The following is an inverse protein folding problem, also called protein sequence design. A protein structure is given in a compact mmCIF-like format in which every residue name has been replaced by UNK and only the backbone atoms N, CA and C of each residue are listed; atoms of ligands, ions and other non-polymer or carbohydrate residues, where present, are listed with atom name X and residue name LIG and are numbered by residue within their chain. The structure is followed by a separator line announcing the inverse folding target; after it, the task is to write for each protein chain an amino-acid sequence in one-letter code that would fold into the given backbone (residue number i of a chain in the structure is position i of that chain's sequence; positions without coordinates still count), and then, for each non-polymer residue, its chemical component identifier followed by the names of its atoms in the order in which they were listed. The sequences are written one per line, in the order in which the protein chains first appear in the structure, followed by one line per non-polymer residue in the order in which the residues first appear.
data_IF_153726636314
#
_entry.id   IF_153726636314
#
_cell.length_a   1.000
_cell.length_b   1.000
_cell.length_c   1.000
_cell.angle_alpha   90.00
_cell.angle_beta   90.00
_cell.angle_gamma   90.00
#
_symmetry.space_group_name_H-M   'P 1'
#
loop_
_entity.id
_entity.type
_entity.pdbx_description
1 polymer ?
#
# COMPACT_ATOMS: atom_id res chain seq x y z
N UNK A 1 -5.03 16.55 -1.77
CA UNK A 1 -6.00 16.75 -0.99
C UNK A 1 -7.07 17.37 -1.26
N UNK A 2 -8.21 17.38 -1.54
CA UNK A 2 -9.45 18.41 -2.06
C UNK A 2 -9.97 19.27 -0.64
N UNK A 3 -9.25 18.89 0.27
CA UNK A 3 -9.99 19.06 1.44
C UNK A 3 -9.11 20.02 2.17
N UNK A 4 -9.36 21.10 3.37
CA UNK A 4 -8.76 21.56 3.66
C UNK A 4 -8.71 21.68 5.40
N UNK A 5 -7.47 21.95 5.73
CA UNK A 5 -6.83 21.24 6.76
C UNK A 5 -8.06 21.81 8.71
N UNK A 6 -8.62 22.77 8.21
CA UNK A 6 -10.19 23.83 8.90
C UNK A 6 -11.36 22.52 8.82
N UNK A 7 -11.42 21.90 7.69
CA UNK A 7 -12.77 21.07 7.33
C UNK A 7 -12.20 19.48 7.86
N UNK A 8 -10.81 18.87 8.12
CA UNK A 8 -10.28 17.55 8.28
C UNK A 8 -10.34 18.31 10.66
N UNK A 9 -9.79 19.08 10.73
CA UNK A 9 -9.65 19.18 11.79
C UNK A 9 -10.83 19.09 13.16
N UNK A 10 -11.93 19.85 12.35
CA UNK A 10 -13.41 19.76 12.84
C UNK A 10 -13.55 18.11 12.50
N UNK A 11 -13.88 17.60 11.51
CA UNK A 11 -14.14 15.91 11.62
C UNK A 11 -13.39 15.00 12.21
N UNK A 12 -11.90 15.17 12.64
CA UNK A 12 -11.34 14.54 13.56
C UNK A 12 -11.13 14.70 15.21
N UNK A 13 -11.86 15.93 15.26
CA UNK A 13 -11.76 16.87 17.02
C UNK A 13 -10.12 17.20 17.08
N UNK A 14 -8.88 17.01 15.76
CA UNK A 14 -7.48 16.82 16.23
C UNK A 14 -7.48 18.58 15.72
N UNK A 15 -6.47 19.28 16.14
CA UNK A 15 -5.72 20.21 15.19
C UNK A 15 -4.95 19.72 13.80
N UNK A 16 -5.20 19.61 12.81
CA UNK A 16 -4.38 18.66 11.78
C UNK A 16 -4.07 20.07 11.32
N UNK A 17 -2.86 20.05 10.96
CA UNK A 17 -1.73 21.26 10.14
C UNK A 17 -1.09 20.05 8.77
N UNK A 18 -1.63 20.46 8.12
CA UNK A 18 -1.46 19.84 6.54
C UNK A 18 -0.10 20.15 6.03
N UNK A 19 1.31 19.58 6.03
CA UNK A 19 2.24 21.21 5.42
C UNK A 19 2.38 20.12 4.33
N UNK A 20 2.31 21.17 3.16
CA UNK A 20 2.59 20.43 2.03
C UNK A 20 3.49 19.88 1.75
N UNK A 21 3.87 19.45 0.69
CA UNK A 21 5.15 18.45 0.32
C UNK A 21 5.47 17.44 0.76
N UNK A 22 4.62 16.09 1.13
CA UNK A 22 5.27 15.09 0.94
C UNK A 22 4.16 14.15 0.61
N UNK A 23 3.82 13.91 -0.86
CA UNK A 23 2.84 13.17 -0.82
C UNK A 23 3.46 11.68 -0.99
N UNK A 24 3.66 10.97 -0.01
CA UNK A 24 3.71 9.74 0.15
C UNK A 24 3.09 8.95 0.50
N UNK A 25 1.55 8.61 -0.16
CA UNK A 25 0.68 7.28 0.14
C UNK A 25 0.88 6.43 0.75
N UNK A 26 1.68 6.23 1.25
CA UNK A 26 2.47 5.10 2.21
C UNK A 26 1.74 4.95 3.58
N UNK A 27 0.82 3.95 3.48
CA UNK A 27 0.11 3.49 4.48
C UNK A 27 -1.43 3.14 4.41
N UNK A 28 -2.10 3.96 3.58
CA UNK A 28 -3.59 3.55 3.48
C UNK A 28 -3.88 2.26 2.49
N UNK A 29 -4.43 1.86 3.95
CA UNK A 29 -5.25 -0.08 3.46
C UNK A 29 -6.49 1.30 2.16
N UNK A 30 -5.67 1.47 1.28
CA UNK A 30 -6.70 2.30 -0.23
C UNK A 30 -7.80 0.70 -0.82
N UNK A 31 -8.71 0.81 -0.69
CA UNK A 31 -9.71 0.41 -1.87
C UNK A 31 -9.71 1.52 -3.00
N UNK A 32 -8.85 0.77 -4.15
CA UNK A 32 -8.39 1.83 -5.16
C UNK A 32 -9.50 1.96 -5.93
N UNK A 33 -10.18 3.14 -6.28
CA UNK A 33 -10.92 3.32 -7.40
C UNK A 33 -10.17 3.58 -8.99
N UNK A 34 -10.63 1.97 -9.78
CA UNK A 34 -9.51 1.31 -10.39
C UNK A 34 -8.79 2.00 -11.67
N UNK A 35 -7.26 2.29 -11.27
CA UNK A 35 -6.52 2.53 -12.39
C UNK A 35 -6.47 0.98 -12.95
N UNK A 36 -5.96 1.14 -13.98
CA UNK A 36 -4.95 -0.28 -14.80
C UNK A 36 -4.30 -0.80 -13.88
N UNK A 37 -3.29 -0.28 -13.23
CA UNK A 37 -2.64 -0.45 -12.41
C UNK A 37 -2.28 0.28 -11.06
N UNK A 38 -2.18 -0.47 -9.88
CA UNK A 38 -2.00 0.07 -8.56
C UNK A 38 -0.26 -0.94 -8.22
N UNK A 39 -0.01 0.10 -7.84
CA UNK A 39 1.73 -0.25 -6.63
C UNK A 39 1.26 0.06 -5.62
N UNK A 40 1.35 -1.08 -3.99
CA UNK A 40 1.80 -0.85 -2.98
C UNK A 40 3.07 -0.77 -2.60
N UNK A 41 3.61 0.11 -1.53
CA UNK A 41 4.90 -0.90 -1.12
C UNK A 41 4.48 -0.84 0.70
N UNK A 42 4.75 -1.89 0.54
CA UNK A 42 5.06 -2.41 1.84
C UNK A 42 6.25 -2.44 2.75
N UNK A 43 6.71 -1.78 4.61
CA UNK A 43 7.40 -2.22 5.13
C UNK A 43 7.17 -3.09 6.19
N UNK A 44 8.07 -3.85 6.02
CA UNK A 44 7.88 -5.09 7.03
C UNK A 44 8.88 -5.40 8.26
N UNK A 45 9.30 -5.15 9.05
CA UNK A 45 10.28 -5.86 10.16
C UNK A 45 10.50 -6.73 10.97
N UNK A 46 11.68 -7.32 11.05
CA UNK A 46 11.62 -8.23 11.29
C UNK A 46 11.99 -7.90 13.37
N UNK A 47 11.39 -8.87 13.64
CA UNK A 47 10.45 -8.75 15.12
C UNK A 47 11.77 -9.96 15.84
N UNK A 48 12.17 -10.69 15.20
CA UNK A 48 12.70 -11.96 16.01
C UNK A 48 14.87 -11.66 16.47
N UNK A 49 15.14 -12.95 16.66
CA UNK A 49 16.14 -12.08 17.37
C UNK A 49 17.68 -11.88 16.28
N UNK A 50 17.95 -10.84 16.75
CA UNK A 50 18.79 -9.79 15.81
C UNK A 50 20.06 -10.51 15.79
N UNK A 51 20.50 -11.81 16.55
CA UNK A 51 22.15 -12.13 16.62
C UNK A 51 21.63 -13.07 15.18
N UNK A 52 21.33 -13.26 14.09
CA UNK A 52 21.21 -14.38 13.11
C UNK A 52 20.42 -13.94 11.94
N UNK A 53 21.33 -13.98 10.58
CA UNK A 53 20.35 -14.02 9.43
C UNK A 53 19.41 -14.41 9.07
N UNK A 54 18.28 -14.11 8.41
CA UNK A 54 16.87 -14.27 8.22
C UNK A 54 17.00 -14.07 6.98
N UNK A 55 15.83 -15.41 6.13
CA UNK A 55 15.89 -15.09 4.97
C UNK A 55 13.69 -15.24 4.94
N UNK A 56 13.77 -14.00 3.89
CA UNK A 56 12.54 -13.74 4.41
C UNK A 56 11.75 -14.10 2.67
N UNK A 57 10.53 -14.83 2.04
CA UNK A 57 10.28 -14.90 1.11
C UNK A 57 8.99 -14.31 0.67
N UNK A 58 8.59 -13.46 0.05
CA UNK A 58 7.48 -12.63 0.00
C UNK A 58 6.47 -13.94 -1.05
N UNK A 59 5.29 -13.97 -0.46
CA UNK A 59 4.59 -14.33 -1.13
C UNK A 59 3.21 -13.61 -1.05
N UNK A 60 2.29 -13.03 -2.02
CA UNK A 60 1.74 -12.39 -2.40
C UNK A 60 0.22 -13.52 -3.33
N UNK A 61 -0.95 -13.51 -2.89
CA UNK A 61 -1.99 -14.43 -3.65
C UNK A 61 -2.94 -13.12 -4.31
N UNK A 62 -3.21 -13.80 -5.34
CA UNK A 62 -3.93 -12.28 -6.30
C UNK A 62 -5.08 -12.69 -5.77
N UNK A 63 -6.45 -11.83 -5.54
CA UNK A 63 -7.80 -11.67 -5.60
C UNK A 63 -8.03 -11.90 -6.92
N UNK A 64 -9.46 -12.47 -6.93
CA UNK A 64 -9.70 -12.59 -8.41
C UNK A 64 -10.17 -11.29 -9.21
N UNK A 65 -10.11 -11.15 -10.44
CA UNK A 65 -9.63 -10.26 -11.64
C UNK A 65 -8.58 -9.19 -11.42
N UNK A 66 -7.81 -9.65 -10.39
CA UNK A 66 -6.41 -8.96 -10.35
C UNK A 66 -5.27 -9.62 -11.03
N UNK A 67 -4.31 -9.55 -10.99
CA UNK A 67 -3.04 -9.75 -12.04
C UNK A 67 -2.26 -8.92 -10.86
N UNK A 68 -0.62 -9.90 -10.47
CA UNK A 68 -0.15 -9.40 -9.48
C UNK A 68 1.48 -9.54 -10.09
N UNK A 69 2.22 -8.03 -10.21
CA UNK A 69 3.80 -8.98 -9.86
C UNK A 69 4.31 -8.34 -8.60
N UNK A 70 5.16 -8.67 -7.84
CA UNK A 70 6.15 -8.32 -6.89
C UNK A 70 7.53 -8.28 -7.32
N UNK A 71 7.91 -7.17 -7.15
CA UNK A 71 9.27 -6.59 -7.56
C UNK A 71 10.11 -7.23 -7.07
N UNK A 72 10.63 -7.83 -6.06
CA UNK A 72 11.56 -8.40 -5.54
C UNK A 72 11.00 -9.43 -4.56
N UNK A 73 10.98 -10.85 -4.75
CA UNK A 73 10.18 -12.39 -4.26
C UNK A 73 10.75 -12.75 -2.64
N UNK A 74 12.51 -12.44 -2.96
CA UNK A 74 12.92 -13.27 -1.86
C UNK A 74 13.89 -11.83 -1.04
N UNK A 75 14.27 -11.66 0.39
CA UNK A 75 15.10 -10.88 0.93
C UNK A 75 15.68 -11.22 2.36
N UNK A 76 17.08 -11.29 2.38
CA UNK A 76 17.85 -11.40 3.47
C UNK A 76 18.01 -9.85 4.42
N UNK A 77 17.43 -10.55 5.51
CA UNK A 77 17.95 -9.58 6.38
C UNK A 77 19.29 -9.63 7.73
N UNK A 78 20.37 -9.11 7.58
CA UNK A 78 21.89 -9.73 8.11
C UNK A 78 21.45 -9.04 9.59
N UNK A 79 21.82 -9.54 10.32
CA UNK A 79 22.35 -9.45 11.68
C UNK A 79 22.56 -7.66 11.81
N UNK A 80 23.28 -7.23 11.40
CA UNK A 80 23.94 -6.29 11.54
C UNK A 80 23.38 -5.03 10.50
N UNK A 81 22.24 -5.53 10.03
CA UNK A 81 21.20 -4.07 9.01
C UNK A 81 20.52 -3.75 10.22
N UNK A 82 19.52 -2.77 9.58
CA UNK A 82 18.45 -2.16 10.37
C UNK A 82 17.14 -3.45 9.41
N UNK A 83 16.28 -3.84 10.78
CA UNK A 83 15.97 -4.99 10.72
C UNK A 83 14.40 -5.08 10.08
N UNK A 84 14.39 -3.99 8.79
CA UNK A 84 13.29 -2.89 8.06
C UNK A 84 13.47 -3.83 6.06
N UNK A 85 12.31 -3.90 6.13
CA UNK A 85 12.42 -4.31 4.15
C UNK A 85 11.33 -3.49 3.87
N UNK A 86 11.63 -2.81 3.12
CA UNK A 86 10.75 -2.43 1.43
C UNK A 86 10.63 -3.57 0.60
N UNK A 87 9.33 -3.96 -0.09
CA UNK A 87 8.72 -4.00 -1.09
C UNK A 87 7.68 -3.92 -1.99
N UNK A 88 7.57 -3.98 -2.73
CA UNK A 88 6.72 -3.17 -4.00
C UNK A 88 5.53 -4.72 -4.64
N UNK A 89 4.50 -4.17 -4.96
CA UNK A 89 3.69 -4.96 -5.08
C UNK A 89 2.96 -4.68 -6.27
N UNK A 90 2.85 -4.87 -7.23
CA UNK A 90 1.97 -4.35 -8.90
C UNK A 90 0.73 -4.71 -8.81
N UNK A 91 -0.17 -4.14 -8.88
CA UNK A 91 -1.66 -5.03 -9.52
C UNK A 91 -2.12 -4.58 -10.51
N UNK A 92 -2.51 -5.14 -11.07
CA UNK A 92 -3.19 -5.02 -12.59
C UNK A 92 -4.23 -5.22 -12.86
N UNK A 93 -5.53 -4.60 -13.52
CA UNK A 93 -6.89 -5.24 -13.81
C UNK A 93 -7.01 -6.03 -14.84
N UNK A 94 -7.64 -7.04 -14.91
CA UNK A 94 -7.87 -7.88 -15.88
C UNK A 94 -8.86 -7.33 -16.35
N UNK A 95 -8.72 -7.18 -17.58
CA UNK A 95 -9.77 -5.75 -18.38
C UNK A 95 -10.94 -6.44 -18.63
N UNK A 96 -11.67 -7.74 -18.31
CA UNK A 96 -12.72 -8.17 -18.05
C UNK A 96 -14.06 -7.92 -17.44
N UNK A 97 -13.65 -6.06 -16.21
CA UNK A 97 -14.53 -5.78 -15.27
C UNK A 97 -15.26 -4.64 -15.40
N UNK A 98 -14.56 -3.56 -16.49
CA UNK A 98 -15.84 -2.73 -16.51
C UNK A 98 -17.57 -3.14 -17.54
N UNK A 99 -17.97 -3.62 -15.70
CA UNK A 99 -19.45 -3.34 -15.82
C UNK A 99 -19.47 -1.98 -15.42
N UNK A 100 -19.78 -1.13 -15.95
CA UNK A 100 -19.66 0.46 -15.19
C UNK A 100 -21.32 0.08 -14.00
N UNK A 101 -20.95 1.04 -13.34
CA UNK A 101 -22.04 0.41 -12.20
C UNK A 101 -22.94 2.26 -12.13
N UNK A 102 -23.54 1.81 -13.28
CA UNK A 102 -25.12 3.10 -13.26
C UNK A 102 -25.73 2.89 -12.13
N UNK A 103 -25.48 3.78 -11.64
CA UNK A 103 -26.75 4.02 -10.35
C UNK A 103 -27.65 4.86 -11.45
N UNK A 104 -28.74 4.39 -11.52
CA UNK A 104 -30.02 4.47 -11.74
C UNK A 104 -31.26 4.54 -10.50
N UNK A 105 -30.72 6.11 -9.83
CA UNK A 105 -32.26 6.32 -9.09
C UNK A 105 -33.38 6.66 -9.93
N UNK A 106 -34.13 5.73 -9.37
CA UNK A 106 -35.49 5.75 -9.41
C UNK A 106 -36.14 7.00 -8.81
#
# INVERSE_FOLDING_TARGET
MGYNNAYISNLTWTRIICLENNHHHGGLNLNPILRKKVTVTRKVTNVGHMHTNSMYKAVVKAPYSLKLRVEASSFEIQHNHPPVIYFKVSFFLTQRMFKEITYSGA
#
